data_IF_629256657858
#
_entry.id   IF_629256657858
#
_cell.length_a   1.000
_cell.length_b   1.000
_cell.length_c   1.000
_cell.angle_alpha   90.00
_cell.angle_beta   90.00
_cell.angle_gamma   90.00
#
_symmetry.space_group_name_H-M   'P 1'
#
loop_
_entity.id
_entity.type
_entity.pdbx_description
1 polymer ?
#
# COMPACT_ATOMS: atom_id res chain seq x y z
N UNK A 1 18.02 1.15 10.13
CA UNK A 1 17.37 0.32 9.99
C UNK A 1 16.73 0.15 8.85
N UNK A 2 16.95 -0.86 7.55
CA UNK A 2 16.36 -1.30 6.76
C UNK A 2 15.79 -2.70 6.40
N UNK A 3 14.40 -2.77 5.76
CA UNK A 3 13.47 -3.50 5.64
C UNK A 3 12.91 -4.34 4.64
N UNK A 4 13.50 -5.44 4.33
CA UNK A 4 12.55 -6.04 3.21
C UNK A 4 11.05 -6.85 3.50
N UNK A 5 10.34 -6.49 2.62
CA UNK A 5 9.25 -7.53 2.25
C UNK A 5 8.96 -8.05 1.38
N UNK A 6 8.60 -9.46 1.22
CA UNK A 6 8.35 -10.39 -0.09
C UNK A 6 6.96 -10.46 0.25
N UNK A 7 6.20 -10.07 -0.90
CA UNK A 7 4.80 -10.15 -1.03
C UNK A 7 4.65 -11.34 -2.18
N UNK A 8 3.50 -12.27 -1.50
CA UNK A 8 3.41 -13.92 -2.24
C UNK A 8 2.48 -13.50 -4.08
N UNK A 9 1.43 -12.00 -3.53
CA UNK A 9 0.35 -11.70 -4.11
C UNK A 9 -0.26 -10.33 -4.23
N UNK A 10 0.32 -9.61 -5.20
CA UNK A 10 0.06 -8.05 -5.24
C UNK A 10 -0.89 -7.41 -6.08
N UNK A 11 -1.86 -7.26 -5.23
CA UNK A 11 -2.40 -6.17 -6.36
C UNK A 11 -1.97 -4.38 -6.51
N UNK A 12 -1.37 -4.23 -7.63
CA UNK A 12 -0.58 -3.32 -7.85
C UNK A 12 -1.83 -1.74 -7.84
N UNK A 13 -3.33 -1.73 -7.94
CA UNK A 13 -3.65 -0.59 -7.30
C UNK A 13 -4.53 -0.63 -6.43
N UNK A 14 -5.35 -1.66 -5.75
CA UNK A 14 -5.80 -1.38 -4.42
C UNK A 14 -4.17 -1.29 -3.01
N UNK A 15 -3.80 -2.99 -3.01
CA UNK A 15 -2.85 -3.49 -2.13
C UNK A 15 -1.36 -2.52 -1.75
N UNK A 16 -1.44 -2.60 -3.44
CA UNK A 16 0.39 -2.02 -2.99
C UNK A 16 0.86 -0.77 -2.51
N UNK A 17 0.28 0.22 -2.81
CA UNK A 17 -0.05 1.44 -2.18
C UNK A 17 -0.06 1.48 -0.82
N UNK A 18 -1.12 0.86 -0.36
CA UNK A 18 -1.31 0.56 1.12
C UNK A 18 -0.10 0.04 1.85
N UNK A 19 0.10 -1.15 1.35
CA UNK A 19 1.55 -2.27 1.86
C UNK A 19 2.72 -1.22 1.82
N UNK A 20 3.46 -0.54 1.01
CA UNK A 20 4.02 0.77 0.66
C UNK A 20 3.76 1.63 2.06
N UNK A 21 2.73 2.24 2.36
CA UNK A 21 2.48 3.00 3.37
C UNK A 21 2.94 2.37 4.46
N UNK A 22 2.24 1.11 4.80
CA UNK A 22 2.23 0.26 6.09
C UNK A 22 3.41 -0.10 7.02
N UNK A 23 4.46 -0.65 5.62
CA UNK A 23 5.76 -0.98 5.86
C UNK A 23 6.52 -0.38 6.13
N UNK A 24 6.72 1.21 5.32
CA UNK A 24 7.19 2.29 5.50
C UNK A 24 7.11 2.42 7.06
N UNK A 25 5.94 3.04 7.16
CA UNK A 25 5.98 3.52 8.87
C UNK A 25 6.39 2.37 9.64
N UNK A 26 5.92 1.23 9.95
CA UNK A 26 6.21 -0.08 10.69
C UNK A 26 8.07 -0.31 10.85
N UNK A 27 8.52 0.47 9.31
CA UNK A 27 10.26 0.65 9.79
C UNK A 27 10.64 1.39 10.64
N UNK A 28 10.00 2.73 10.05
CA UNK A 28 10.24 4.14 10.79
C UNK A 28 10.09 4.11 12.95
N UNK A 29 8.59 3.98 12.58
CA UNK A 29 8.65 3.11 14.28
C UNK A 29 9.77 1.55 14.69
N UNK A 30 9.92 0.45 14.12
CA UNK A 30 11.65 0.01 14.91
C UNK A 30 12.51 0.64 15.04
N UNK A 31 12.27 1.50 13.89
CA UNK A 31 14.17 2.03 13.54
C UNK A 31 13.51 3.61 15.16
N UNK A 32 12.77 4.16 15.33
CA UNK A 32 12.60 4.84 16.47
C UNK A 32 12.94 4.00 17.69
N UNK A 33 12.17 3.07 18.00
CA UNK A 33 12.39 2.15 19.13
C UNK A 33 13.38 1.24 19.29
N UNK A 34 13.93 1.59 18.41
CA UNK A 34 15.78 0.66 18.59
C UNK A 34 16.72 1.61 18.58
N UNK A 35 16.07 3.15 18.42
CA UNK A 35 17.80 4.05 18.77
C UNK A 35 18.38 4.06 16.96
N UNK A 36 17.89 3.63 16.29
CA UNK A 36 18.17 4.03 15.01
C UNK A 36 17.62 5.01 13.81
N UNK A 37 18.06 5.14 12.73
CA UNK A 37 17.75 5.77 11.75
C UNK A 37 16.72 4.63 10.30
N UNK A 38 15.46 5.20 9.88
CA UNK A 38 14.84 4.49 9.03
C UNK A 38 16.11 4.74 7.86
N UNK A 39 16.28 3.01 7.08
CA UNK A 39 16.69 3.43 6.04
C UNK A 39 16.31 3.25 5.11
N UNK A 40 16.37 2.07 4.14
CA UNK A 40 15.58 1.28 3.18
C UNK A 40 14.49 0.85 2.98
N UNK A 41 13.47 0.61 2.04
CA UNK A 41 12.24 -0.53 2.12
C UNK A 41 12.27 -1.01 0.64
N UNK A 42 12.87 -2.02 1.24
CA UNK A 42 12.96 -3.06 -0.22
C UNK A 42 11.47 -3.72 -0.43
N UNK A 43 10.57 -3.86 -0.94
CA UNK A 43 9.29 -4.28 -1.67
C UNK A 43 9.69 -5.51 -2.67
N UNK A 44 9.72 -7.00 -2.57
CA UNK A 44 9.85 -7.87 -3.26
C UNK A 44 8.21 -8.51 -3.68
N UNK A 45 8.29 -8.66 -4.61
CA UNK A 45 6.73 -9.11 -5.31
C UNK A 45 6.88 -10.79 -6.04
N UNK A 46 6.26 -11.97 -5.52
CA UNK A 46 5.57 -12.86 -6.38
C UNK A 46 5.03 -12.59 -7.34
N UNK A 47 3.69 -12.58 -7.19
CA UNK A 47 2.61 -12.42 -8.42
C UNK A 47 2.13 -10.99 -8.51
N UNK A 48 3.21 -10.11 -8.87
CA UNK A 48 2.46 -8.67 -9.29
C UNK A 48 1.07 -8.79 -10.54
N UNK A 49 0.19 -8.17 -10.02
CA UNK A 49 -1.36 -8.29 -10.99
C UNK A 49 -1.58 -7.22 -10.71
N UNK A 50 -3.03 -6.73 -11.85
CA UNK A 50 -4.08 -5.84 -12.10
C UNK A 50 -5.37 -6.31 -12.25
N UNK A 51 -6.23 -6.29 -11.24
CA UNK A 51 -7.55 -6.27 -11.75
C UNK A 51 -8.33 -5.99 -12.65
N UNK A 52 -8.93 -6.56 -13.76
CA UNK A 52 -9.42 -5.84 -15.06
C UNK A 52 -10.42 -4.80 -14.98
N UNK A 53 -11.24 -4.62 -13.66
CA UNK A 53 -12.17 -3.83 -13.04
C UNK A 53 -11.48 -2.55 -12.68
N UNK A 54 -10.04 -2.35 -12.49
CA UNK A 54 -9.20 -1.29 -12.56
C UNK A 54 -8.81 -0.51 -13.16
N UNK A 55 -8.88 -0.77 -14.53
CA UNK A 55 -8.18 -0.78 -15.48
C UNK A 55 -8.37 0.91 -15.87
N UNK A 56 -8.90 1.22 -16.14
CA UNK A 56 -9.86 2.95 -16.08
C UNK A 56 -8.90 3.78 -15.11
N UNK A 57 -8.84 2.96 -14.03
CA UNK A 57 -7.94 3.91 -12.69
C UNK A 57 -6.97 4.11 -12.85
N UNK A 58 -6.32 2.73 -13.25
CA UNK A 58 -4.65 2.17 -13.33
C UNK A 58 -4.68 3.74 -14.70
N UNK A 59 -5.19 3.41 -15.50
CA UNK A 59 -4.71 4.42 -17.05
C UNK A 59 -4.97 5.55 -16.48
N UNK A 60 -6.28 6.58 -15.27
CA UNK A 60 -6.15 7.98 -15.18
C UNK A 60 -5.00 8.04 -13.98
N UNK A 61 -4.50 6.92 -13.32
CA UNK A 61 -2.94 7.40 -12.29
C UNK A 61 -1.98 7.66 -13.82
N UNK A 62 -1.67 7.14 -14.49
CA UNK A 62 -0.52 7.07 -15.08
C UNK A 62 -0.53 7.99 -16.20
N UNK A 63 -1.60 8.91 -16.18
CA UNK A 63 -1.21 10.48 -16.81
C UNK A 63 -1.14 11.12 -15.90
N UNK A 64 -1.15 11.19 -14.44
CA UNK A 64 -0.44 11.95 -13.69
C UNK A 64 1.12 12.22 -13.05
N UNK A 65 1.31 13.29 -13.17
CA UNK A 65 2.95 13.76 -12.72
C UNK A 65 3.04 13.67 -11.16
N UNK A 66 3.99 12.75 -11.36
CA UNK A 66 4.26 12.47 -9.79
C UNK A 66 4.72 13.66 -9.10
N UNK A 67 4.42 14.00 -7.87
CA UNK A 67 5.00 14.97 -6.90
C UNK A 67 5.54 14.52 -6.00
N UNK A 68 6.38 15.70 -5.44
CA UNK A 68 6.96 15.24 -4.11
C UNK A 68 6.35 14.16 -2.88
N UNK A 69 7.22 13.42 -2.02
CA UNK A 69 7.00 12.43 -1.34
C UNK A 69 6.33 13.64 0.08
N UNK A 70 5.71 13.11 0.84
CA UNK A 70 5.41 13.70 1.95
C UNK A 70 6.59 13.33 3.20
N UNK A 71 7.15 13.84 4.43
CA UNK A 71 7.58 13.59 5.24
C UNK A 71 6.54 12.91 6.53
N UNK A 72 7.12 12.02 7.12
CA UNK A 72 6.45 11.10 8.01
C UNK A 72 7.29 11.16 9.22
N UNK A 73 6.43 11.66 10.32
CA UNK A 73 7.45 12.29 11.65
C UNK A 73 6.82 11.25 12.73
N UNK A 74 7.46 10.66 13.56
CA UNK A 74 7.47 9.72 14.88
C UNK A 74 7.20 10.86 15.51
N UNK A 75 6.32 10.65 16.89
CA UNK A 75 6.49 11.22 17.79
C UNK A 75 7.63 10.66 19.35
N UNK A 76 8.39 11.42 19.42
CA UNK A 76 9.55 11.02 20.08
C UNK A 76 9.06 10.41 21.49
N UNK A 77 7.90 10.44 22.17
CA UNK A 77 6.86 10.50 22.97
C UNK A 77 6.72 8.93 23.30
N UNK A 78 6.67 8.09 21.84
CA UNK A 78 6.55 7.03 21.88
C UNK A 78 8.03 6.06 22.10
N UNK A 79 7.62 5.12 23.52
CA UNK A 79 8.62 4.11 23.97
C UNK A 79 8.47 2.72 23.80
N UNK A 80 7.29 2.35 23.82
CA UNK A 80 6.98 0.85 23.27
C UNK A 80 6.15 0.69 22.28
N UNK A 81 5.40 -0.29 20.99
CA UNK A 81 4.86 -0.83 20.51
C UNK A 81 3.65 -0.77 20.92
N UNK A 82 3.22 -0.67 22.08
CA UNK A 82 1.76 -0.61 22.72
C UNK A 82 1.43 1.13 23.16
N UNK A 83 2.23 1.62 22.41
CA UNK A 83 1.91 3.64 22.69
C UNK A 83 1.94 3.88 21.54
N UNK A 84 1.88 2.79 20.44
CA UNK A 84 1.44 4.02 18.88
C UNK A 84 0.40 3.76 18.81
N UNK A 85 -0.46 5.19 18.33
CA UNK A 85 -1.42 5.70 18.10
C UNK A 85 -1.32 6.74 17.25
N UNK A 86 -2.13 7.26 16.25
CA UNK A 86 -2.32 7.85 14.75
C UNK A 86 -2.11 8.96 15.83
N UNK A 87 -2.58 9.74 16.22
CA UNK A 87 -2.19 11.47 17.39
C UNK A 87 -0.57 11.57 17.07
N UNK A 88 0.43 10.31 17.30
CA UNK A 88 1.64 10.21 17.52
C UNK A 88 2.70 10.26 16.18
N UNK A 89 1.59 10.45 15.04
CA UNK A 89 2.24 9.98 13.45
C UNK A 89 2.03 11.02 13.14
N UNK A 90 2.58 11.90 12.15
CA UNK A 90 2.17 13.13 11.99
C UNK A 90 2.61 12.71 10.01
N UNK A 91 1.97 13.59 9.37
CA UNK A 91 2.24 13.33 7.56
C UNK A 91 2.14 14.58 7.15
N UNK A 92 3.50 15.52 7.13
CA UNK A 92 3.94 16.97 6.58
C UNK A 92 3.60 16.35 4.78
N UNK A 93 3.46 17.66 4.03
CA UNK A 93 3.55 18.02 3.03
C UNK A 93 2.86 17.14 2.28
N UNK A 94 1.74 15.87 2.53
CA UNK A 94 0.96 15.34 1.55
C UNK A 94 0.54 15.86 0.93
N UNK A 95 0.33 16.11 -0.33
CA UNK A 95 -0.47 17.02 -1.45
C UNK A 95 -1.10 15.67 -2.88
N UNK A 96 -1.75 14.99 -2.63
CA UNK A 96 -1.70 13.75 -3.52
C UNK A 96 -2.91 14.38 -4.70
N UNK A 97 -3.15 14.32 -5.31
CA UNK A 97 -3.94 13.94 -6.60
C UNK A 97 -5.38 13.52 -6.10
N UNK A 98 -6.47 13.92 -6.82
CA UNK A 98 -7.53 13.88 -6.31
C UNK A 98 -7.69 12.09 -6.32
N UNK A 99 -8.01 11.28 -5.04
CA UNK A 99 -8.58 9.89 -5.17
C UNK A 99 -9.42 9.44 -6.30
N UNK A 100 -8.85 8.48 -6.40
CA UNK A 100 -8.99 7.05 -7.57
C UNK A 100 -9.92 6.07 -6.69
N UNK A 101 -11.27 5.80 -7.04
CA UNK A 101 -12.32 5.03 -6.40
C UNK A 101 -11.56 3.80 -7.58
N UNK A 102 -11.67 2.76 -6.89
CA UNK A 102 -11.51 0.94 -6.76
C UNK A 102 -12.48 0.14 -6.08
N UNK A 103 -13.43 -0.70 -7.21
CA UNK A 103 -13.77 -2.04 -6.29
C UNK A 103 -12.91 -2.99 -5.72
N UNK A 104 -13.42 -3.54 -4.49
CA UNK A 104 -12.85 -4.64 -3.96
C UNK A 104 -13.10 -5.84 -4.87
N UNK A 105 -12.03 -6.69 -5.56
CA UNK A 105 -12.49 -7.60 -5.61
C UNK A 105 -12.29 -9.02 -5.18
N UNK A 106 -12.87 -9.47 -4.40
CA UNK A 106 -13.48 -10.60 -4.20
C UNK A 106 -12.27 -11.82 -4.60
N UNK A 107 -11.24 -12.10 -3.98
CA UNK A 107 -10.45 -13.28 -4.85
C UNK A 107 -10.96 -14.42 -4.21
N UNK A 108 -11.26 -15.69 -5.15
CA UNK A 108 -11.90 -16.96 -4.21
C UNK A 108 -13.26 -17.29 -4.40
N UNK A 109 -14.59 -16.50 -4.74
CA UNK A 109 -15.71 -16.19 -4.97
C UNK A 109 -16.09 -16.83 -6.57
N UNK A 110 -17.13 -17.91 -6.38
CA UNK A 110 -17.59 -18.05 -7.32
C UNK A 110 -18.83 -16.94 -7.59
N UNK A 111 -18.75 -16.88 -8.75
CA UNK A 111 -19.72 -16.05 -9.60
C UNK A 111 -20.58 -16.58 -10.34
N UNK A 112 -22.06 -16.92 -9.96
CA UNK A 112 -22.88 -17.80 -10.87
C UNK A 112 -22.51 -17.30 -12.40
N UNK A 113 -22.54 -16.07 -12.83
CA UNK A 113 -22.07 -15.49 -14.00
C UNK A 113 -21.00 -16.45 -15.05
N UNK A 114 -19.86 -16.77 -14.17
CA UNK A 114 -19.18 -17.36 -14.56
C UNK A 114 -19.29 -18.30 -15.47
N UNK A 115 -20.42 -19.40 -15.22
CA UNK A 115 -20.88 -20.49 -15.20
C UNK A 115 -21.77 -20.85 -16.95
N UNK A 116 -22.31 -19.46 -16.64
CA UNK A 116 -23.46 -19.10 -18.50
C UNK A 116 -22.60 -18.90 -19.46
N UNK A 117 -21.23 -18.69 -19.55
CA UNK A 117 -20.30 -19.12 -20.76
C UNK A 117 -20.20 -19.95 -21.32
N UNK A 118 -19.76 -21.11 -20.50
CA UNK A 118 -19.23 -22.59 -20.93
C UNK A 118 -20.10 -23.45 -21.49
N UNK A 119 -21.48 -23.42 -21.64
CA UNK A 119 -22.21 -24.36 -21.86
C UNK A 119 -22.92 -24.16 -23.21
N UNK A 120 -22.63 -22.65 -24.02
CA UNK A 120 -23.60 -22.75 -25.37
C UNK A 120 -22.40 -22.65 -26.33
N UNK A 121 -21.98 -24.06 -26.56
CA UNK A 121 -21.64 -24.66 -27.69
C UNK A 121 -22.23 -25.99 -28.02
#
# INVERSE_FOLDING_TARGET
>A
LSSLLYQRSADMFLGVPFNIGSYALLTQIIAHLAGYEAGEFVHTFGDAHIYSNHMEQVNEQLKREPRPFPRLIIDPAIKSLDDVKAEYITLEGYDPHTALKGELTVAGGFDEKDRKNEYQK
#
